data_IF_561160415513
#
_entry.id   IF_561160415513
#
_cell.length_a   1.000
_cell.length_b   1.000
_cell.length_c   1.000
_cell.angle_alpha   90.00
_cell.angle_beta   90.00
_cell.angle_gamma   90.00
#
_symmetry.space_group_name_H-M   'P 1'
#
loop_
_entity.id
_entity.type
_entity.pdbx_description
1 polymer ?
#
# COMPACT_ATOMS: atom_id res chain seq x y z
N UNK A 1 -15.56 -8.26 -13.44
CA UNK A 1 -16.34 -7.33 -14.28
C UNK A 1 -16.62 -8.08 -15.68
N UNK A 2 -18.31 -8.44 -16.45
CA UNK A 2 -18.09 -8.85 -17.18
C UNK A 2 -18.76 -7.81 -18.44
N UNK A 3 -18.52 -6.36 -17.75
CA UNK A 3 -18.61 -5.01 -19.44
C UNK A 3 -17.21 -4.48 -18.85
N UNK A 4 -16.71 -4.18 -18.07
CA UNK A 4 -15.11 -3.72 -17.95
C UNK A 4 -13.76 -4.04 -17.74
N UNK A 5 -14.54 -5.95 -17.87
CA UNK A 5 -12.51 -6.55 -17.04
C UNK A 5 -12.31 -6.48 -15.84
N UNK A 6 -12.68 -5.44 -15.35
CA UNK A 6 -11.87 -5.34 -13.77
C UNK A 6 -11.98 -6.37 -13.36
N UNK A 7 -11.02 -7.19 -12.27
CA UNK A 7 -10.99 -8.13 -11.01
C UNK A 7 -11.45 -7.87 -10.23
N UNK A 8 -12.76 -8.43 -10.03
CA UNK A 8 -13.46 -8.39 -8.66
C UNK A 8 -12.77 -9.04 -7.30
N UNK A 9 -12.06 -8.17 -6.12
CA UNK A 9 -12.19 -8.39 -4.75
C UNK A 9 -13.17 -9.41 -4.48
N UNK A 10 -12.63 -10.28 -3.36
CA UNK A 10 -13.09 -11.34 -2.76
C UNK A 10 -14.14 -10.54 -1.61
N UNK A 11 -15.85 -10.54 -2.36
CA UNK A 11 -16.86 -10.44 -1.62
C UNK A 11 -17.91 -8.82 -1.79
N UNK A 12 -16.41 -8.55 -3.13
CA UNK A 12 -16.85 -7.52 -3.92
C UNK A 12 -17.75 -7.01 -4.82
N UNK A 13 -19.27 -6.61 -4.67
CA UNK A 13 -20.55 -6.51 -5.74
C UNK A 13 -19.69 -5.87 -6.55
N UNK A 14 -20.93 -6.07 -7.77
CA UNK A 14 -20.46 -5.43 -9.02
C UNK A 14 -20.64 -3.97 -8.86
N UNK A 15 -21.85 -3.68 -7.96
CA UNK A 15 -22.06 -2.65 -8.06
C UNK A 15 -21.28 -1.05 -8.19
N UNK A 16 -20.39 -1.66 -8.04
CA UNK A 16 -18.87 -0.01 -7.60
C UNK A 16 -18.67 0.80 -8.72
N UNK A 17 -18.44 -0.29 -9.92
CA UNK A 17 -18.03 0.13 -11.82
C UNK A 17 -19.18 -0.47 -12.63
N UNK A 18 -19.54 -1.34 -12.31
CA UNK A 18 -20.39 -2.16 -13.13
C UNK A 18 -22.04 -2.91 -12.36
N UNK A 19 -22.86 -1.59 -12.03
CA UNK A 19 -23.71 -2.04 -11.68
C UNK A 19 -24.81 -2.88 -12.25
N UNK A 20 -25.81 -3.17 -12.21
CA UNK A 20 -26.94 -4.13 -12.73
C UNK A 20 -26.85 -4.10 -14.53
N UNK A 21 -25.97 -4.73 -15.14
CA UNK A 21 -25.55 -5.06 -16.27
C UNK A 21 -24.86 -4.34 -17.10
N UNK A 22 -24.08 -3.69 -16.02
CA UNK A 22 -23.07 -1.98 -16.48
C UNK A 22 -23.53 -0.90 -16.80
N UNK A 23 -24.42 -0.78 -16.43
CA UNK A 23 -25.78 0.25 -16.07
C UNK A 23 -24.63 1.36 -16.00
N UNK A 24 -23.50 1.68 -14.99
CA UNK A 24 -23.07 2.56 -14.54
C UNK A 24 -21.27 2.77 -15.03
N UNK A 25 -21.26 1.89 -16.61
CA UNK A 25 -19.93 2.07 -17.08
C UNK A 25 -19.90 3.19 -17.81
N UNK A 26 -20.70 3.63 -18.32
CA UNK A 26 -20.60 5.44 -19.18
C UNK A 26 -21.06 6.38 -18.36
N UNK A 27 -21.56 6.28 -16.65
CA UNK A 27 -21.24 7.43 -16.13
C UNK A 27 -19.90 7.77 -15.39
N UNK A 28 -18.98 6.72 -15.72
CA UNK A 28 -17.21 7.18 -15.02
C UNK A 28 -17.02 7.41 -16.16
N UNK A 29 -16.35 8.83 -16.63
CA UNK A 29 -15.53 8.46 -17.19
C UNK A 29 -13.92 7.97 -16.72
N UNK A 30 -13.11 7.66 -17.78
CA UNK A 30 -11.78 6.45 -17.84
C UNK A 30 -11.22 7.51 -16.62
N UNK A 31 -10.10 7.00 -15.70
CA UNK A 31 -9.22 7.55 -15.30
C UNK A 31 -8.14 7.59 -16.11
N UNK A 32 -7.87 9.46 -16.08
CA UNK A 32 -6.33 9.55 -16.95
C UNK A 32 -5.59 8.66 -16.51
N UNK A 33 -4.69 8.84 -18.11
CA UNK A 33 -3.39 8.31 -17.89
C UNK A 33 -2.05 8.79 -16.53
N UNK A 34 -1.79 7.82 -15.72
CA UNK A 34 -0.50 7.74 -15.50
C UNK A 34 0.35 9.12 -15.71
N UNK A 35 0.96 9.94 -14.84
CA UNK A 35 2.08 10.71 -15.46
C UNK A 35 3.47 10.24 -15.68
N UNK A 36 3.96 10.38 -16.25
CA UNK A 36 5.49 9.66 -17.17
C UNK A 36 6.42 9.62 -15.97
N UNK A 37 6.37 10.22 -14.87
CA UNK A 37 6.82 10.18 -13.40
C UNK A 37 7.06 9.13 -13.17
N UNK A 38 5.71 8.07 -13.42
CA UNK A 38 5.62 6.97 -11.84
C UNK A 38 5.94 5.53 -13.14
N UNK A 39 6.59 5.61 -14.55
CA UNK A 39 6.43 4.74 -15.11
C UNK A 39 8.24 4.69 -14.58
N UNK A 40 8.73 5.08 -14.01
CA UNK A 40 10.20 4.89 -13.19
C UNK A 40 9.65 3.76 -11.99
N UNK A 41 8.97 4.34 -11.15
CA UNK A 41 8.55 3.16 -10.28
C UNK A 41 7.65 2.33 -10.53
N UNK A 42 6.80 2.21 -11.37
CA UNK A 42 6.11 1.02 -12.05
C UNK A 42 6.64 -0.19 -12.28
N UNK A 43 7.89 -0.22 -13.35
CA UNK A 43 8.82 -0.74 -13.93
C UNK A 43 9.97 -1.07 -12.83
N UNK A 44 10.02 -0.79 -11.79
CA UNK A 44 11.18 -0.73 -11.15
C UNK A 44 11.04 -2.38 -10.21
N UNK A 45 12.10 -3.12 -10.52
CA UNK A 45 11.68 -4.75 -10.72
C UNK A 45 11.91 -4.80 -9.16
N UNK A 46 12.24 -4.47 -8.35
CA UNK A 46 12.23 -4.07 -6.73
C UNK A 46 10.96 -4.08 -5.91
N UNK A 47 9.53 -3.34 -6.88
CA UNK A 47 8.82 -2.66 -6.32
C UNK A 47 7.95 -3.34 -5.66
N UNK A 48 7.55 -4.59 -5.87
CA UNK A 48 7.06 -5.59 -4.85
C UNK A 48 8.22 -5.98 -3.80
N UNK A 49 9.40 -5.90 -3.56
CA UNK A 49 10.22 -6.38 -2.68
C UNK A 49 10.62 -5.29 -1.71
N UNK A 50 10.23 -4.21 -2.04
CA UNK A 50 10.66 -2.92 -1.49
C UNK A 50 9.32 -2.57 -0.84
N UNK A 51 8.01 -2.74 -1.40
CA UNK A 51 6.84 -2.40 -0.85
C UNK A 51 6.47 -3.50 0.28
N UNK A 52 6.78 -4.51 0.07
CA UNK A 52 6.83 -5.73 1.64
C UNK A 52 7.39 -5.72 2.24
N UNK A 53 9.07 -5.27 2.30
CA UNK A 53 9.60 -4.50 3.19
C UNK A 53 8.80 -3.52 3.86
N UNK A 54 9.11 -2.46 3.31
CA UNK A 54 8.12 -1.42 3.71
C UNK A 54 7.20 -1.62 4.80
N UNK A 55 5.64 -2.08 4.63
CA UNK A 55 4.86 -2.88 4.86
C UNK A 55 4.97 -3.65 6.35
N UNK A 56 6.54 -4.77 5.82
CA UNK A 56 6.71 -5.30 7.72
C UNK A 56 7.13 -4.43 7.89
N UNK A 57 8.13 -3.44 7.99
CA UNK A 57 8.29 -2.33 8.74
C UNK A 57 7.17 -1.51 9.54
N UNK A 58 6.10 -0.98 8.49
CA UNK A 58 5.03 0.04 9.54
C UNK A 58 4.35 -1.25 10.13
N UNK A 59 3.96 -2.46 9.99
CA UNK A 59 3.19 -3.51 10.52
C UNK A 59 4.32 -3.43 12.40
N UNK A 60 5.96 -3.69 11.62
CA UNK A 60 6.86 -3.58 13.02
C UNK A 60 6.52 -2.27 14.22
N UNK A 61 6.03 -1.68 13.49
CA UNK A 61 6.52 -0.52 14.05
C UNK A 61 4.91 0.08 14.68
N UNK A 62 3.91 -0.55 13.80
CA UNK A 62 2.51 -0.77 14.59
C UNK A 62 2.28 -1.54 15.76
N UNK A 63 3.13 -2.63 15.93
CA UNK A 63 2.99 -3.33 17.02
C UNK A 63 4.14 -2.70 17.79
N UNK A 64 3.14 -1.61 18.84
CA UNK A 64 3.41 -0.98 19.80
C UNK A 64 4.15 -1.97 21.17
N UNK A 65 5.23 -2.01 20.95
CA UNK A 65 5.99 -2.72 22.00
C UNK A 65 5.20 -2.98 23.91
N UNK A 66 4.50 -3.22 23.79
CA UNK A 66 3.89 -2.66 25.07
C UNK A 66 4.71 -3.79 26.74
N UNK A 67 5.94 -4.07 26.05
CA UNK A 67 7.21 -4.45 27.48
C UNK A 67 8.32 -2.71 27.49
N UNK A 68 8.80 -2.96 28.51
CA UNK A 68 9.41 -2.04 28.80
C UNK A 68 11.16 -2.36 28.49
N UNK A 69 12.01 -1.41 27.23
CA UNK A 69 13.60 -1.85 26.81
C UNK A 69 13.86 -2.56 27.90
N UNK A 70 14.23 -4.14 28.09
CA UNK A 70 15.43 -4.93 28.56
C UNK A 70 16.89 -3.60 28.93
N UNK A 71 17.60 -3.09 30.05
CA UNK A 71 18.79 -2.63 30.45
C UNK A 71 19.90 -2.95 29.90
N UNK A 72 20.41 -2.85 29.27
CA UNK A 72 21.76 -2.83 28.15
C UNK A 72 22.71 -3.67 28.85
N UNK A 73 22.79 -5.17 28.50
CA UNK A 73 23.88 -5.62 29.07
C UNK A 73 25.00 -5.91 27.62
N UNK A 74 23.99 -5.91 26.11
CA UNK A 74 24.67 -5.94 25.37
C UNK A 74 23.89 -5.34 23.70
N UNK A 75 24.61 -4.20 22.81
CA UNK A 75 23.97 -3.61 21.74
C UNK A 75 23.32 -4.31 21.03
N UNK A 76 22.49 -5.87 21.39
CA UNK A 76 21.45 -6.55 20.27
C UNK A 76 20.22 -5.96 19.74
N UNK A 77 20.04 -4.56 20.18
CA UNK A 77 18.80 -3.90 19.91
C UNK A 77 19.27 -2.42 19.15
N UNK A 78 18.27 -2.74 18.08
CA UNK A 78 18.17 -1.48 16.96
C UNK A 78 16.94 -0.41 17.05
N UNK A 79 16.91 0.76 17.64
CA UNK A 79 15.74 1.54 17.69
C UNK A 79 15.89 2.48 16.58
N UNK A 80 14.60 2.98 15.57
CA UNK A 80 15.07 3.76 14.98
C UNK A 80 14.07 5.23 15.58
N UNK A 81 14.54 5.76 16.64
CA UNK A 81 13.73 6.75 17.09
C UNK A 81 14.16 8.16 15.98
N UNK A 82 12.80 8.48 15.28
CA UNK A 82 12.85 9.47 14.40
C UNK A 82 12.94 10.99 15.34
N UNK A 83 13.88 11.14 15.36
CA UNK A 83 14.14 12.82 15.77
C UNK A 83 13.80 13.40 14.66
N UNK A 84 13.29 14.55 14.26
CA UNK A 84 13.02 15.45 13.08
C UNK A 84 13.27 16.55 13.91
N UNK A 85 14.65 17.17 13.69
CA UNK A 85 15.18 18.40 13.39
C UNK A 85 14.97 19.31 12.31
N UNK A 86 14.01 20.00 13.25
CA UNK A 86 14.32 21.50 12.26
C UNK A 86 15.32 22.90 12.41
N UNK A 87 16.07 22.86 11.47
CA UNK A 87 16.63 23.76 11.53
C UNK A 87 16.24 25.67 11.13
#
# INVERSE_FOLDING_TARGET
>A
CKFCGILLLTGEKLGFCCGLNGNQYFLIPSLPPLPPEYDILINDPNISRLSRRLNLIFSFAALESSHAFPTPGNPSFVAISRQIYHR
#
